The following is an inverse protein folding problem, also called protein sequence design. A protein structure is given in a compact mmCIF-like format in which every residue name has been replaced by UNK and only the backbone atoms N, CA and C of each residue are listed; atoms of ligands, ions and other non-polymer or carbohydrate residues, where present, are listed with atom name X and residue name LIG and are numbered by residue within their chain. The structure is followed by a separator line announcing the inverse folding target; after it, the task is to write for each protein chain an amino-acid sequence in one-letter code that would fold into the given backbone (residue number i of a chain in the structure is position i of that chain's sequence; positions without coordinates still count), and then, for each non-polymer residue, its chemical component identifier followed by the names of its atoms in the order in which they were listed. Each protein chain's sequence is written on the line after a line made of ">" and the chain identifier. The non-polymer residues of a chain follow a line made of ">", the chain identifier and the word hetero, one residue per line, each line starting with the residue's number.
data_IF_719226733021
#
_entry.id   IF_719226733021
#
_cell.length_a   1.000
_cell.length_b   1.000
_cell.length_c   1.000
_cell.angle_alpha   90.00
_cell.angle_beta   90.00
_cell.angle_gamma   90.00
#
_symmetry.space_group_name_H-M   'P 1'
#
loop_
_entity.id
_entity.type
_entity.pdbx_description
1 polymer ?
#
# COMPACT_ATOMS: atom_id res chain seq x y z
N UNK A 1 -3.42 33.32 -4.44
CA UNK A 1 -4.70 32.07 -3.60
C UNK A 1 -3.61 30.67 -3.69
N UNK A 2 -2.23 30.36 -2.53
CA UNK A 2 -1.74 29.71 -2.24
C UNK A 2 -1.92 27.89 -3.18
N UNK A 3 -1.74 27.52 -4.02
CA UNK A 3 -1.99 26.65 -4.60
C UNK A 3 -1.59 24.85 -3.82
N UNK A 4 -2.99 24.47 -3.71
CA UNK A 4 -2.63 22.85 -2.73
C UNK A 4 -2.22 21.95 -3.75
N UNK A 5 -1.52 20.83 -3.08
CA UNK A 5 -1.39 19.41 -3.52
C UNK A 5 -1.63 18.25 -2.78
N UNK A 6 -1.96 17.40 -3.20
CA UNK A 6 -2.16 15.97 -2.14
C UNK A 6 -1.31 14.32 -2.92
N UNK A 7 -0.35 15.07 -2.17
CA UNK A 7 1.08 13.67 -2.39
C UNK A 7 0.42 12.58 -1.67
N UNK A 8 0.92 11.09 -2.13
CA UNK A 8 1.28 9.87 -1.58
C UNK A 8 2.47 9.63 -1.58
N UNK A 9 2.86 9.71 -0.88
CA UNK A 9 4.90 9.55 -0.89
C UNK A 9 5.44 8.24 -0.48
N UNK A 10 6.17 7.70 -0.51
CA UNK A 10 7.23 6.90 0.49
C UNK A 10 7.45 7.51 1.70
N UNK A 11 7.18 6.41 2.59
CA UNK A 11 7.68 7.03 3.81
C UNK A 11 9.33 7.81 3.88
N UNK A 12 9.98 6.93 3.60
CA UNK A 12 11.41 7.37 3.36
C UNK A 12 11.56 8.99 2.97
N UNK A 13 10.51 9.28 2.31
CA UNK A 13 10.70 10.75 1.37
C UNK A 13 10.31 12.22 2.79
N UNK A 14 9.73 11.49 3.78
CA UNK A 14 9.06 12.23 5.16
C UNK A 14 9.89 12.48 6.28
N UNK A 15 11.15 12.02 6.21
CA UNK A 15 12.03 11.95 7.21
C UNK A 15 13.42 13.12 7.01
N UNK A 16 13.03 13.83 7.85
CA UNK A 16 14.04 14.93 8.62
C UNK A 16 14.44 16.31 7.70
N UNK A 17 14.09 15.93 6.33
CA UNK A 17 14.40 17.19 5.32
C UNK A 17 13.14 17.45 4.79
N UNK A 18 12.85 18.74 4.58
CA UNK A 18 11.67 18.88 3.30
C UNK A 18 11.76 18.21 1.65
N UNK A 19 10.63 17.57 1.84
CA UNK A 19 10.31 17.11 -0.13
C UNK A 19 11.22 18.05 -1.21
N UNK A 20 12.17 17.39 -1.48
CA UNK A 20 12.89 18.53 -2.99
C UNK A 20 12.18 17.89 -4.13
N UNK A 21 12.16 18.90 -4.94
CA UNK A 21 11.35 18.26 -6.22
C UNK A 21 12.74 18.93 -7.33
N UNK A 22 12.86 17.91 -8.14
CA UNK A 22 13.57 18.43 -9.09
C UNK A 22 12.79 18.34 -11.24
N UNK A 23 13.60 18.87 -12.16
CA UNK A 23 12.60 18.75 -12.95
C UNK A 23 13.31 17.96 -14.15
N UNK A 24 13.33 17.48 -14.69
CA UNK A 24 13.92 16.25 -15.98
C UNK A 24 13.16 16.27 -17.08
N UNK A 25 13.77 16.04 -18.37
CA UNK A 25 13.36 15.30 -19.29
C UNK A 25 12.76 13.98 -18.85
N UNK A 26 11.16 13.39 -19.35
CA UNK A 26 11.13 12.41 -19.37
C UNK A 26 11.67 11.37 -20.80
N UNK A 27 11.81 10.26 -20.06
CA UNK A 27 12.85 9.17 -21.35
C UNK A 27 12.37 9.36 -22.59
N UNK A 28 11.14 9.05 -22.87
CA UNK A 28 10.15 8.78 -23.77
C UNK A 28 10.03 9.81 -24.91
N UNK A 29 8.84 11.13 -24.25
CA UNK A 29 8.37 11.99 -24.70
C UNK A 29 9.74 13.62 -24.51
N UNK A 30 10.95 13.34 -23.97
CA UNK A 30 11.58 14.35 -23.54
C UNK A 30 10.93 15.50 -23.08
N UNK A 31 9.50 15.73 -22.82
CA UNK A 31 8.82 16.84 -21.75
C UNK A 31 9.22 16.73 -20.59
N UNK A 32 9.59 18.36 -20.18
CA UNK A 32 9.89 18.43 -18.85
C UNK A 32 8.73 18.29 -17.71
N UNK A 33 9.38 17.24 -16.87
CA UNK A 33 8.55 16.31 -15.79
C UNK A 33 9.24 16.79 -14.25
N UNK A 34 8.55 17.01 -13.34
CA UNK A 34 8.63 16.70 -12.13
C UNK A 34 8.82 15.34 -11.67
N UNK A 35 10.04 15.56 -10.40
CA UNK A 35 10.69 13.83 -9.67
C UNK A 35 11.00 14.55 -8.61
N UNK A 36 10.60 13.94 -7.62
CA UNK A 36 11.20 13.82 -5.84
C UNK A 36 12.31 13.08 -5.64
N UNK A 37 13.31 13.69 -4.76
CA UNK A 37 14.39 13.15 -4.79
C UNK A 37 14.78 12.99 -3.32
N UNK A 38 15.54 11.55 -3.09
CA UNK A 38 15.88 11.12 -1.73
C UNK A 38 17.36 11.42 -1.63
N UNK A 39 17.79 12.45 -1.09
CA UNK A 39 19.08 12.76 -1.09
C UNK A 39 19.83 11.74 -0.04
N UNK A 40 19.29 11.25 0.99
CA UNK A 40 20.13 9.97 1.41
C UNK A 40 19.92 8.93 0.96
N UNK A 41 19.16 8.36 0.62
CA UNK A 41 19.44 6.72 -0.21
C UNK A 41 19.46 6.93 -1.79
N UNK A 42 19.49 8.34 -1.83
CA UNK A 42 20.42 8.37 -3.72
C UNK A 42 19.29 7.98 -4.97
N UNK A 43 17.50 8.11 -4.13
CA UNK A 43 16.97 7.68 -4.88
C UNK A 43 16.04 8.86 -5.84
N UNK A 44 15.73 8.56 -6.78
CA UNK A 44 14.78 9.19 -7.83
C UNK A 44 13.18 8.85 -7.92
N UNK A 45 11.90 9.55 -7.33
CA UNK A 45 11.33 9.34 -7.56
C UNK A 45 10.35 10.21 -9.03
N UNK A 46 9.62 9.02 -10.23
CA UNK A 46 8.99 10.05 -10.67
C UNK A 46 7.44 10.56 -10.37
N UNK A 47 7.08 11.30 -10.37
CA UNK A 47 5.68 12.38 -9.88
C UNK A 47 4.37 11.77 -10.93
N UNK A 48 3.62 10.60 -10.82
CA UNK A 48 2.29 10.36 -11.56
C UNK A 48 1.45 11.43 -10.99
N UNK A 49 0.54 11.45 -11.81
CA UNK A 49 -0.79 12.71 -11.44
C UNK A 49 -2.00 11.62 -11.87
N UNK A 50 -2.51 10.91 -10.79
CA UNK A 50 -3.95 10.87 -11.39
C UNK A 50 -4.87 11.76 -10.84
N UNK A 51 -6.14 12.36 -12.13
CA UNK A 51 -6.78 13.40 -12.34
C UNK A 51 -8.31 12.69 -12.26
N UNK A 52 -9.16 12.34 -11.63
CA UNK A 52 -10.62 12.51 -11.89
C UNK A 52 -12.11 13.84 -12.23
N UNK A 53 -12.51 13.86 -13.40
CA UNK A 53 -13.33 14.52 -13.58
C UNK A 53 -14.34 15.06 -12.29
N UNK A 54 -14.63 15.89 -12.05
CA UNK A 54 -15.77 16.30 -11.11
C UNK A 54 -15.05 15.99 -9.51
N UNK A 55 -13.94 16.21 -9.52
CA UNK A 55 -13.45 15.69 -8.03
C UNK A 55 -13.25 16.96 -7.08
N UNK A 56 -12.82 16.67 -6.20
CA UNK A 56 -12.70 17.35 -5.00
C UNK A 56 -12.01 16.84 -3.53
N UNK A 57 -10.74 17.20 -2.74
CA UNK A 57 -10.53 17.10 -1.14
C UNK A 57 -11.05 17.82 -0.08
N UNK A 58 -11.23 17.07 0.71
CA UNK A 58 -11.69 17.84 2.05
C UNK A 58 -10.10 17.52 2.97
N UNK A 59 -9.69 18.49 3.25
CA UNK A 59 -8.89 18.39 3.66
C UNK A 59 -9.05 18.59 5.40
N UNK A 60 -9.35 18.12 6.26
CA UNK A 60 -9.72 18.18 7.95
C UNK A 60 -11.43 18.88 7.51
N UNK A 61 -11.55 19.63 8.58
CA UNK A 61 -12.89 20.50 8.42
C UNK A 61 -13.11 21.77 7.90
N UNK A 62 -11.68 22.30 7.41
CA UNK A 62 -11.50 23.71 7.00
C UNK A 62 -10.78 24.09 5.87
N UNK A 63 -10.41 23.38 5.14
CA UNK A 63 -10.34 23.23 3.41
C UNK A 63 -10.73 22.25 2.75
N UNK A 64 -11.10 23.08 1.64
CA UNK A 64 -11.61 22.13 0.44
C UNK A 64 -10.38 22.41 -0.23
N UNK A 65 -9.73 21.38 -1.25
CA UNK A 65 -8.49 21.49 -2.71
C UNK A 65 -9.71 21.37 -3.57
N UNK A 66 -10.40 22.26 -4.52
CA UNK A 66 -11.23 22.15 -5.63
C UNK A 66 -10.85 20.82 -6.74
N UNK A 67 -9.91 20.75 -6.94
CA UNK A 67 -9.19 20.18 -8.02
C UNK A 67 -8.92 18.65 -7.07
N UNK A 68 -9.50 17.27 -7.43
CA UNK A 68 -9.61 16.01 -6.52
C UNK A 68 -8.18 15.72 -7.19
N UNK A 69 -7.13 16.39 -7.94
CA UNK A 69 -5.88 15.79 -8.30
C UNK A 69 -5.09 15.27 -7.56
N UNK A 70 -4.46 13.99 -6.86
CA UNK A 70 -3.81 12.97 -6.84
C UNK A 70 -2.42 13.03 -7.32
N UNK A 71 -1.25 13.33 -6.46
CA UNK A 71 -0.13 12.93 -6.98
C UNK A 71 0.63 11.65 -6.23
N UNK A 72 1.57 10.80 -7.09
CA UNK A 72 1.54 9.65 -6.47
C UNK A 72 3.53 9.66 -6.53
N UNK A 73 4.25 9.78 -6.00
CA UNK A 73 5.76 9.55 -5.93
C UNK A 73 5.71 8.01 -6.28
N UNK A 74 6.72 7.50 -7.70
CA UNK A 74 7.18 6.15 -7.71
C UNK A 74 8.89 6.27 -7.75
N UNK A 75 9.15 5.11 -7.38
CA UNK A 75 10.97 5.13 -8.14
C UNK A 75 11.39 4.68 -8.96
N UNK A 76 11.61 5.33 -9.85
CA UNK A 76 12.49 5.47 -11.01
C UNK A 76 13.82 4.67 -11.35
N UNK A 77 13.68 3.82 -12.42
CA UNK A 77 15.33 3.30 -12.33
C UNK A 77 16.20 4.48 -13.27
N UNK A 78 17.07 4.86 -12.78
CA UNK A 78 18.24 5.68 -13.34
C UNK A 78 18.44 5.27 -14.69
N UNK A 79 19.12 3.96 -15.19
CA UNK A 79 19.33 3.49 -16.76
C UNK A 79 17.65 3.85 -17.38
N UNK A 80 16.94 4.08 -17.02
CA UNK A 80 15.68 4.64 -18.25
C UNK A 80 15.69 5.61 -18.32
N UNK A 81 16.09 6.99 -17.05
CA UNK A 81 16.38 8.43 -16.92
C UNK A 81 17.90 8.64 -18.03
N UNK A 82 18.78 7.58 -17.88
CA UNK A 82 19.89 7.96 -18.88
C UNK A 82 19.94 7.60 -20.15
N UNK A 83 19.34 6.64 -20.64
CA UNK A 83 18.75 5.37 -21.77
C UNK A 83 18.78 6.92 -22.82
N UNK A 84 17.83 7.69 -23.06
CA UNK A 84 18.36 8.60 -24.21
C UNK A 84 19.32 9.61 -24.16
N UNK A 85 20.36 9.42 -23.44
CA UNK A 85 21.75 10.14 -23.57
C UNK A 85 22.37 8.74 -23.95
N UNK A 86 22.33 7.64 -23.37
CA UNK A 86 23.51 6.66 -23.93
C UNK A 86 22.97 6.01 -25.20
N UNK A 87 21.24 6.10 -25.69
CA UNK A 87 21.15 6.07 -27.04
C UNK A 87 21.89 6.75 -28.15
N UNK A 88 21.89 8.48 -27.91
CA UNK A 88 21.98 9.12 -28.42
C UNK A 88 23.62 8.89 -29.02
N UNK A 89 24.66 8.53 -28.21
CA UNK A 89 26.25 8.20 -27.88
C UNK A 89 26.15 6.47 -28.23
N UNK A 90 25.14 5.60 -29.08
CA UNK A 90 25.33 4.27 -28.77
C UNK A 90 26.54 3.69 -29.78
N UNK A 91 26.87 4.68 -30.63
CA UNK A 91 28.22 4.60 -32.12
C UNK A 91 29.37 4.61 -31.67
N UNK A 92 29.18 5.27 -29.80
CA UNK A 92 30.77 5.36 -29.76
C UNK A 92 30.99 5.69 -28.03
N UNK A 93 32.39 5.18 -27.72
CA UNK A 93 32.90 5.23 -26.57
C UNK A 93 33.23 6.64 -26.10
N UNK A 94 32.70 7.05 -24.77
CA UNK A 94 32.51 8.34 -24.37
C UNK A 94 32.59 8.07 -22.84
N UNK A 95 33.67 8.97 -22.03
CA UNK A 95 32.91 9.22 -20.64
C UNK A 95 31.98 9.54 -20.04
N UNK A 96 32.00 9.31 -18.88
CA UNK A 96 30.31 9.14 -17.92
C UNK A 96 30.11 10.95 -17.89
N UNK A 97 31.06 11.83 -17.74
CA UNK A 97 30.80 13.25 -18.14
C UNK A 97 30.52 13.81 -18.84
N UNK A 98 30.96 12.86 -20.34
CA UNK A 98 30.51 13.25 -22.13
C UNK A 98 28.90 13.22 -22.03
N UNK A 99 28.86 11.85 -21.83
CA UNK A 99 27.32 10.69 -21.97
C UNK A 99 26.51 11.85 -21.03
N UNK A 100 26.56 12.13 -19.85
CA UNK A 100 25.33 12.73 -19.03
C UNK A 100 25.04 14.30 -19.85
N UNK A 101 26.14 15.42 -20.21
CA UNK A 101 25.65 16.39 -21.03
C UNK A 101 25.43 16.24 -21.97
N UNK A 102 25.15 15.15 -22.90
CA UNK A 102 24.55 15.52 -24.27
C UNK A 102 23.34 15.95 -24.36
N UNK A 103 22.47 15.47 -23.55
CA UNK A 103 21.48 16.02 -23.69
C UNK A 103 21.05 16.92 -22.93
N UNK A 104 21.34 17.62 -22.09
CA UNK A 104 21.46 18.88 -21.08
C UNK A 104 22.48 19.52 -20.17
N UNK A 105 22.86 20.24 -20.36
CA UNK A 105 24.50 20.46 -19.77
C UNK A 105 24.01 20.58 -17.91
N UNK A 106 22.60 20.98 -17.71
CA UNK A 106 22.43 21.37 -16.28
C UNK A 106 21.67 19.64 -15.50
N UNK A 107 21.35 19.34 -16.30
CA UNK A 107 21.56 17.87 -16.04
C UNK A 107 22.27 17.09 -15.87
N UNK A 108 23.00 17.42 -16.70
CA UNK A 108 24.67 16.59 -16.45
C UNK A 108 24.83 16.79 -15.57
N UNK A 109 25.53 18.24 -14.68
CA UNK A 109 26.03 18.38 -13.57
C UNK A 109 24.93 18.21 -12.36
N UNK A 110 23.52 17.91 -12.45
CA UNK A 110 23.11 17.68 -11.33
C UNK A 110 23.22 15.86 -10.98
N UNK A 111 23.31 14.87 -12.26
CA UNK A 111 23.84 13.93 -11.78
C UNK A 111 25.11 13.55 -11.48
N UNK A 112 25.91 14.38 -11.68
CA UNK A 112 27.41 14.56 -11.38
C UNK A 112 27.37 14.61 -9.55
N UNK A 113 26.90 15.86 -9.16
CA UNK A 113 26.65 16.25 -7.98
C UNK A 113 25.56 15.40 -7.24
N UNK A 114 24.80 14.70 -7.66
CA UNK A 114 23.66 13.59 -6.75
C UNK A 114 24.72 12.51 -6.62
N UNK A 115 25.14 11.74 -7.89
CA UNK A 115 25.46 10.47 -7.57
C UNK A 115 27.44 10.57 -7.80
N UNK A 116 27.87 9.36 -7.28
CA UNK A 116 29.31 9.23 -7.72
C UNK A 116 29.63 8.84 -8.79
N UNK A 117 30.96 9.34 -9.57
CA UNK A 117 30.88 8.58 -11.06
C UNK A 117 31.35 6.93 -10.63
N UNK A 118 31.59 6.45 -10.10
CA UNK A 118 31.62 4.93 -9.63
C UNK A 118 30.27 4.29 -9.98
N UNK A 119 29.48 5.11 -8.83
CA UNK A 119 28.03 4.54 -9.06
C UNK A 119 27.36 4.56 -10.25
N UNK A 120 27.77 5.87 -10.70
CA UNK A 120 27.12 5.85 -12.48
C UNK A 120 27.72 4.56 -13.36
N UNK A 121 28.81 4.11 -13.31
CA UNK A 121 30.01 3.62 -14.06
C UNK A 121 29.17 2.09 -13.57
N UNK A 122 28.68 1.78 -12.22
CA UNK A 122 28.47 0.62 -12.29
C UNK A 122 27.44 -0.09 -12.62
N UNK A 123 26.45 1.03 -12.43
CA UNK A 123 24.93 0.88 -13.39
C UNK A 123 24.58 1.09 -14.49
N UNK A 124 24.81 1.61 -15.21
CA UNK A 124 25.67 1.84 -16.72
C UNK A 124 26.20 0.37 -17.52
N UNK A 125 27.11 0.22 -16.47
CA UNK A 125 27.66 -1.31 -17.34
C UNK A 125 27.08 -2.51 -17.21
N UNK A 126 25.77 -2.26 -16.79
CA UNK A 126 24.46 -3.42 -17.36
C UNK A 126 24.35 -3.77 -18.48
N UNK A 127 24.31 -2.43 -19.01
CA UNK A 127 23.64 -2.30 -20.28
C UNK A 127 24.81 -1.88 -21.54
N UNK A 128 25.82 -1.22 -20.73
CA UNK A 128 27.29 -0.73 -21.81
C UNK A 128 28.63 -2.02 -22.05
N UNK A 129 29.31 -1.50 -22.54
CA UNK A 129 30.56 -1.84 -22.64
C UNK A 129 31.50 -1.08 -22.17
N UNK A 130 32.58 -1.28 -21.59
CA UNK A 130 34.00 -0.40 -21.33
C UNK A 130 35.05 -1.30 -21.78
N UNK A 131 35.80 0.82 -22.24
CA UNK A 131 37.03 -0.07 -23.04
C UNK A 131 38.12 0.33 -21.78
N UNK A 132 39.30 0.30 -21.95
CA UNK A 132 40.36 0.08 -21.48
C UNK A 132 41.07 1.65 -21.21
N UNK A 133 40.34 2.52 -21.43
CA UNK A 133 39.75 4.10 -21.05
C UNK A 133 39.44 4.31 -19.90
N UNK A 134 38.44 3.58 -19.41
CA UNK A 134 37.40 3.30 -18.44
C UNK A 134 35.88 4.64 -19.42
N UNK A 135 35.97 4.17 -20.89
CA UNK A 135 34.87 5.04 -21.48
C UNK A 135 33.88 3.84 -21.97
N UNK A 136 32.23 4.24 -22.04
CA UNK A 136 31.38 3.43 -21.97
C UNK A 136 30.70 3.58 -23.47
N UNK A 137 30.21 2.69 -24.10
CA UNK A 137 29.45 2.63 -24.97
C UNK A 137 28.36 1.60 -25.30
N UNK A 138 27.23 1.64 -25.61
CA UNK A 138 25.64 1.32 -25.32
C UNK A 138 25.85 -0.34 -25.88
N UNK A 139 25.58 -1.14 -25.53
CA UNK A 139 25.44 -2.34 -25.91
C UNK A 139 24.35 -2.86 -26.34
N UNK A 140 23.50 -2.58 -27.18
CA UNK A 140 22.32 -3.28 -27.68
C UNK A 140 21.66 -4.69 -27.10
N UNK A 141 22.68 -5.49 -27.30
CA UNK A 141 22.64 -7.07 -26.92
C UNK A 141 22.30 -6.87 -24.97
N UNK A 142 23.16 -5.88 -24.49
CA UNK A 142 23.03 -6.00 -22.67
C UNK A 142 21.83 -5.73 -22.57
N UNK A 143 21.41 -4.84 -23.41
CA UNK A 143 20.16 -3.32 -22.87
C UNK A 143 18.93 -4.36 -23.59
N UNK A 144 18.82 -5.06 -24.24
CA UNK A 144 17.68 -5.90 -24.76
C UNK A 144 17.70 -6.73 -23.61
N UNK A 145 18.48 -7.62 -22.94
CA UNK A 145 18.27 -8.83 -22.19
C UNK A 145 18.07 -7.68 -20.68
N UNK A 146 18.67 -7.23 -20.31
CA UNK A 146 18.04 -6.29 -18.98
C UNK A 146 16.84 -5.75 -19.12
N UNK A 147 16.27 -5.41 -20.60
CA UNK A 147 14.35 -5.05 -20.82
C UNK A 147 13.74 -5.99 -20.62
N UNK A 148 14.01 -7.46 -21.27
CA UNK A 148 13.24 -8.55 -20.91
C UNK A 148 13.17 -8.75 -19.57
N UNK A 149 14.16 -8.95 -18.97
CA UNK A 149 14.89 -9.19 -17.52
C UNK A 149 13.62 -8.33 -16.66
N UNK A 150 13.24 -7.05 -16.92
CA UNK A 150 11.93 -6.08 -16.44
C UNK A 150 10.80 -6.69 -17.27
N UNK A 151 10.85 -7.28 -18.15
CA UNK A 151 9.22 -7.03 -18.76
C UNK A 151 8.87 -8.75 -17.75
N UNK A 152 9.77 -9.73 -18.18
CA UNK A 152 9.51 -10.96 -17.09
C UNK A 152 8.93 -10.54 -15.62
N UNK A 153 9.78 -9.47 -15.04
CA UNK A 153 9.46 -9.52 -13.49
C UNK A 153 8.08 -8.67 -13.63
N UNK A 154 7.57 -7.52 -14.64
CA UNK A 154 6.43 -7.00 -14.58
C UNK A 154 5.43 -8.47 -14.80
N UNK A 155 5.43 -9.16 -15.41
CA UNK A 155 4.73 -10.33 -15.84
C UNK A 155 4.33 -10.87 -14.53
N UNK A 156 5.48 -11.64 -13.62
CA UNK A 156 5.78 -12.38 -12.64
C UNK A 156 4.92 -11.40 -11.48
N UNK A 157 5.95 -10.41 -11.09
CA UNK A 157 5.46 -9.89 -9.86
C UNK A 157 4.30 -8.98 -9.87
N UNK A 158 4.23 -8.28 -11.19
CA UNK A 158 3.08 -7.37 -11.32
C UNK A 158 1.86 -8.07 -11.43
N UNK A 159 1.89 -9.67 -11.67
CA UNK A 159 0.31 -10.13 -12.38
C UNK A 159 -0.02 -9.57 -13.97
N UNK A 160 1.03 -9.43 -14.62
CA UNK A 160 0.54 -8.40 -15.91
C UNK A 160 0.61 -9.21 -16.84
N UNK A 161 -0.10 -8.81 -17.82
CA UNK A 161 -0.40 -9.82 -19.00
C UNK A 161 1.12 -9.60 -20.00
N UNK A 162 1.62 -10.15 -20.95
CA UNK A 162 2.70 -10.00 -21.92
C UNK A 162 1.79 -8.68 -22.68
N UNK A 163 1.61 -8.25 -23.22
CA UNK A 163 1.15 -6.83 -23.70
C UNK A 163 1.34 -5.54 -22.64
N UNK A 164 0.62 -6.19 -21.29
CA UNK A 164 0.51 -4.60 -20.24
C UNK A 164 1.94 -4.43 -19.97
N UNK A 165 2.60 -5.50 -19.68
CA UNK A 165 4.32 -5.53 -19.38
C UNK A 165 4.86 -4.57 -20.50
N UNK A 166 4.55 -4.93 -21.68
CA UNK A 166 5.69 -4.84 -22.64
C UNK A 166 5.11 -2.79 -22.50
N UNK A 167 4.02 -2.90 -22.52
CA UNK A 167 3.50 -1.34 -22.45
C UNK A 167 4.26 -0.91 -21.56
N UNK A 168 4.34 -1.16 -20.56
CA UNK A 168 4.56 -0.09 -19.28
C UNK A 168 5.84 0.78 -19.42
N UNK A 169 6.72 -0.60 -20.14
CA UNK A 169 8.42 -0.39 -20.17
C UNK A 169 8.46 0.42 -21.34
N UNK A 170 7.51 0.34 -22.28
CA UNK A 170 7.64 1.53 -23.56
C UNK A 170 7.44 2.94 -23.22
N UNK A 171 6.84 2.85 -22.15
CA UNK A 171 7.10 4.76 -21.54
C UNK A 171 7.99 5.38 -21.47
N UNK A 172 8.98 4.55 -21.51
CA UNK A 172 10.35 4.70 -21.06
C UNK A 172 11.05 4.89 -21.90
N UNK A 173 11.14 4.05 -23.30
CA UNK A 173 11.88 4.19 -24.65
C UNK A 173 11.71 5.12 -25.40
N UNK A 174 12.64 5.15 -26.42
CA UNK A 174 12.12 6.22 -27.84
C UNK A 174 11.65 4.96 -29.28
N UNK A 175 11.01 5.66 -29.79
CA UNK A 175 10.47 4.53 -31.04
C UNK A 175 11.20 3.30 -31.11
N UNK A 176 12.67 3.95 -32.12
CA UNK A 176 13.72 2.63 -32.27
C UNK A 176 14.31 1.62 -31.40
N UNK A 177 14.09 2.34 -30.22
CA UNK A 177 14.67 0.81 -29.02
C UNK A 177 13.27 0.33 -28.31
N UNK A 178 11.72 0.95 -28.74
CA UNK A 178 10.45 -0.15 -28.77
C UNK A 178 10.49 -1.45 -29.94
N UNK A 179 11.09 -0.80 -31.22
CA UNK A 179 10.62 -1.47 -32.39
C UNK A 179 11.68 -2.78 -31.99
N UNK A 180 12.82 -2.36 -31.70
CA UNK A 180 14.11 -3.36 -31.11
C UNK A 180 13.50 -4.18 -29.59
N UNK A 181 12.79 -3.53 -29.10
CA UNK A 181 12.49 -4.55 -28.28
C UNK A 181 11.54 -5.59 -28.71
N UNK A 182 10.70 -5.01 -28.92
CA UNK A 182 9.27 -5.86 -29.99
C UNK A 182 9.40 -7.29 -30.31
N UNK A 183 10.83 -6.80 -31.56
CA UNK A 183 11.41 -7.75 -32.28
C UNK A 183 12.05 -9.00 -31.62
N UNK A 184 12.53 -8.58 -30.53
CA UNK A 184 13.74 -9.27 -29.13
C UNK A 184 12.88 -9.91 -29.28
N UNK A 185 11.63 -9.59 -28.38
CA UNK A 185 10.52 -10.56 -28.06
C UNK A 185 9.72 -11.32 -28.35
N UNK A 186 9.86 -11.20 -29.69
CA UNK A 186 8.81 -11.91 -30.56
C UNK A 186 7.44 -11.55 -30.44
N UNK A 187 6.70 -10.22 -30.22
CA UNK A 187 5.77 -9.84 -30.16
C UNK A 187 4.74 -9.59 -31.59
N UNK A 188 3.60 -10.19 -31.56
CA UNK A 188 2.84 -9.80 -32.97
C UNK A 188 2.46 -8.15 -33.20
N UNK A 189 2.55 -7.79 -34.09
CA UNK A 189 2.12 -6.48 -34.49
C UNK A 189 1.28 -6.00 -34.08
N UNK A 190 -0.36 -6.60 -34.18
CA UNK A 190 -1.45 -6.36 -34.08
C UNK A 190 -1.79 -6.00 -32.53
N UNK A 191 -1.02 -6.83 -31.77
CA UNK A 191 -1.69 -7.15 -30.70
C UNK A 191 -1.61 -5.79 -29.22
N UNK A 192 -0.95 -4.41 -29.74
CA UNK A 192 -0.57 -3.71 -28.77
C UNK A 192 -1.52 -1.91 -28.83
N UNK A 193 -1.11 -1.14 -28.51
CA UNK A 193 -2.12 -0.10 -27.79
C UNK A 193 -1.06 1.07 -29.07
N UNK A 194 -1.43 1.59 -29.94
CA UNK A 194 -0.81 2.87 -30.19
C UNK A 194 -0.81 4.04 -28.83
N UNK A 195 0.38 4.39 -28.06
CA UNK A 195 0.07 5.24 -27.33
C UNK A 195 0.13 6.55 -28.08
N UNK A 196 -1.00 7.42 -26.83
CA UNK A 196 -1.16 9.27 -26.95
C UNK A 196 0.42 9.20 -26.39
N UNK A 197 1.11 10.50 -26.85
CA UNK A 197 1.95 10.89 -26.60
C UNK A 197 1.79 11.52 -24.90
N UNK A 198 2.63 11.27 -23.83
CA UNK A 198 2.29 11.45 -22.80
C UNK A 198 2.11 13.30 -22.81
N UNK A 199 0.86 13.64 -22.61
CA UNK A 199 0.88 15.15 -22.96
C UNK A 199 1.51 15.60 -21.86
N UNK A 200 2.43 16.11 -21.97
CA UNK A 200 3.78 16.88 -20.66
C UNK A 200 2.57 18.13 -20.03
N UNK A 201 2.92 17.39 -18.58
CA UNK A 201 1.67 17.83 -17.64
C UNK A 201 1.77 19.37 -16.93
N UNK A 202 0.24 19.92 -18.21
CA UNK A 202 0.81 21.66 -17.32
C UNK A 202 0.95 22.00 -16.70
N UNK A 203 0.46 21.58 -15.59
CA UNK A 203 0.39 22.04 -13.86
C UNK A 203 0.75 20.76 -12.80
N UNK A 204 2.07 20.42 -13.12
CA UNK A 204 2.75 19.89 -11.95
C UNK A 204 3.57 20.77 -11.07
N UNK A 205 3.57 20.45 -9.40
CA UNK A 205 4.45 21.35 -8.81
C UNK A 205 5.58 22.00 -9.22
N UNK A 206 5.74 23.42 -9.04
CA UNK A 206 6.88 23.94 -9.85
C UNK A 206 7.77 23.74 -8.85
N UNK A 207 9.00 23.38 -8.53
CA UNK A 207 9.99 22.92 -7.37
C UNK A 207 10.15 24.10 -6.99
N UNK A 208 9.40 23.77 -5.70
CA UNK A 208 9.46 24.39 -4.58
C UNK A 208 9.48 23.66 -3.30
N UNK A 209 10.67 24.20 -2.18
CA UNK A 209 10.43 22.73 -1.21
C UNK A 209 8.97 22.98 -0.34
N UNK A 210 8.65 21.99 -0.22
CA UNK A 210 7.38 22.03 0.21
C UNK A 210 7.54 22.20 1.88
N UNK A 211 7.02 23.54 2.08
CA UNK A 211 7.57 24.28 3.64
C UNK A 211 6.56 23.75 4.47
N UNK A 212 5.23 23.31 4.44
CA UNK A 212 4.22 22.62 5.21
C UNK A 212 3.52 22.11 4.96
N UNK A 213 3.67 20.21 4.85
CA UNK A 213 3.07 19.25 4.64
C UNK A 213 1.92 19.06 6.24
N UNK A 214 0.53 18.72 6.27
CA UNK A 214 0.00 17.72 6.66
C UNK A 214 -0.06 16.36 6.31
N UNK A 215 1.33 16.06 7.04
CA UNK A 215 1.55 14.65 7.09
C UNK A 215 0.32 13.43 7.69
N UNK A 216 -0.28 12.72 6.60
CA UNK A 216 -1.09 11.76 7.38
C UNK A 216 -0.33 10.52 6.77
N UNK A 217 0.23 9.72 8.05
CA UNK A 217 1.05 8.44 8.03
C UNK A 217 -0.06 7.39 7.60
N UNK A 218 -0.22 6.73 6.77
CA UNK A 218 -1.18 6.21 6.34
C UNK A 218 -1.00 4.82 6.80
N UNK A 219 0.14 4.44 7.14
CA UNK A 219 0.44 3.36 7.85
C UNK A 219 1.88 2.61 8.80
N UNK A 220 1.08 2.81 10.11
CA UNK A 220 2.49 2.43 11.08
C UNK A 220 1.87 0.47 11.44
N UNK A 221 3.21 -0.01 11.09
CA UNK A 221 3.05 -1.08 11.28
C UNK A 221 3.14 -1.60 12.81
N UNK A 222 3.31 -0.69 13.96
CA UNK A 222 4.27 -0.74 14.80
C UNK A 222 3.99 -1.44 16.02
N UNK A 223 3.17 -2.36 16.30
CA UNK A 223 2.37 -2.56 17.68
C UNK A 223 1.47 -3.88 17.02
N UNK A 224 0.85 -4.76 16.07
CA UNK A 224 -0.07 -5.48 16.22
C UNK A 224 0.92 -6.63 15.23
N UNK A 225 2.51 -6.18 15.37
CA UNK A 225 3.23 -7.43 14.67
C UNK A 225 3.75 -8.67 15.81
N UNK A 226 3.27 -8.37 16.86
CA UNK A 226 3.37 -9.44 18.07
C UNK A 226 2.20 -10.46 17.87
N UNK A 227 1.05 -9.72 17.76
CA UNK A 227 0.09 -10.70 17.30
C UNK A 227 -0.10 -11.55 16.23
N UNK A 228 0.82 -11.05 15.03
CA UNK A 228 0.88 -11.60 13.62
C UNK A 228 1.93 -12.80 14.07
N UNK A 229 2.88 -12.34 14.34
CA UNK A 229 4.02 -13.14 14.78
C UNK A 229 3.59 -14.48 15.52
N UNK A 230 3.03 -14.39 16.65
CA UNK A 230 2.79 -15.21 17.62
C UNK A 230 1.54 -15.86 17.57
N UNK A 231 0.25 -15.34 16.62
CA UNK A 231 -0.89 -16.30 16.16
C UNK A 231 -0.65 -17.38 15.63
N UNK A 232 -1.53 -18.20 16.01
CA UNK A 232 -1.61 -19.86 15.68
C UNK A 232 -2.23 -19.83 14.59
N UNK A 233 -2.52 -18.36 13.77
CA UNK A 233 -3.46 -18.55 12.50
C UNK A 233 -2.50 -18.57 11.15
N UNK A 234 -2.25 -19.93 10.41
CA UNK A 234 -1.40 -20.03 9.09
C UNK A 234 -1.10 -18.28 8.18
N UNK A 235 -2.36 -17.87 8.43
CA UNK A 235 -2.53 -16.32 7.60
C UNK A 235 -2.18 -15.60 8.24
N UNK A 236 -1.67 -14.96 9.77
CA UNK A 236 -1.22 -13.77 10.44
C UNK A 236 0.37 -13.50 9.88
N UNK A 237 1.05 -14.45 9.75
CA UNK A 237 2.38 -13.95 9.62
C UNK A 237 2.53 -13.33 8.02
N UNK A 238 1.93 -13.76 7.22
CA UNK A 238 1.98 -13.59 5.65
C UNK A 238 0.89 -12.06 5.43
N UNK A 239 0.25 -12.02 6.19
CA UNK A 239 -1.12 -10.64 6.31
C UNK A 239 -0.47 -9.48 5.70
N UNK A 240 -0.65 -8.55 4.74
CA UNK A 240 -0.78 -7.11 4.50
C UNK A 240 -1.74 -6.27 5.29
N UNK A 241 -1.46 -6.03 6.68
CA UNK A 241 -1.73 -4.96 7.23
C UNK A 241 -1.96 -3.82 7.25
N UNK A 242 -2.79 -2.49 7.38
CA UNK A 242 -2.35 -1.56 7.71
C UNK A 242 -2.89 -0.73 9.09
N UNK A 243 -2.68 -0.12 9.30
CA UNK A 243 -2.65 0.60 10.93
C UNK A 243 -3.18 1.96 11.42
N UNK A 244 -4.36 2.04 11.74
CA UNK A 244 -4.39 2.79 12.35
C UNK A 244 -3.41 4.46 13.23
N UNK A 245 -4.13 5.69 13.30
CA UNK A 245 -3.11 6.26 13.84
C UNK A 245 -3.31 5.83 15.07
N UNK A 246 -2.38 6.37 16.00
CA UNK A 246 -1.98 6.30 17.13
C UNK A 246 -2.65 6.87 18.38
N UNK A 247 -2.88 6.43 19.23
CA UNK A 247 -3.87 7.15 20.26
C UNK A 247 -3.21 8.10 20.97
N UNK A 248 -3.41 9.48 20.78
CA UNK A 248 -2.24 10.33 21.54
C UNK A 248 -2.96 10.01 23.04
N UNK A 249 -1.91 11.19 24.23
CA UNK A 249 -2.05 11.13 25.53
C UNK A 249 -3.34 12.43 25.54
N UNK A 250 -4.25 11.90 26.29
CA UNK A 250 -5.05 12.17 26.84
C UNK A 250 -6.54 12.82 26.25
N UNK A 251 -6.46 11.65 25.01
CA UNK A 251 -7.17 11.96 23.71
C UNK A 251 -8.71 11.43 23.63
N UNK A 252 -9.59 11.96 23.54
CA UNK A 252 -10.72 11.27 23.51
C UNK A 252 -11.17 10.31 22.28
N UNK A 253 -12.58 9.83 22.53
CA UNK A 253 -12.56 8.78 21.46
C UNK A 253 -13.17 10.00 20.00
N UNK A 254 -14.07 10.94 20.37
CA UNK A 254 -14.42 11.51 19.25
C UNK A 254 -13.36 12.11 18.67
N UNK A 255 -11.97 12.55 19.31
CA UNK A 255 -10.94 13.43 18.78
C UNK A 255 -9.95 12.29 18.23
N UNK A 256 -9.65 11.06 18.83
CA UNK A 256 -9.67 9.81 17.89
C UNK A 256 -10.16 9.22 16.32
N UNK A 257 -11.25 9.37 16.79
CA UNK A 257 -12.25 9.38 15.38
C UNK A 257 -11.99 10.71 14.54
N UNK A 258 -11.91 11.65 14.39
CA UNK A 258 -11.67 12.78 13.73
C UNK A 258 -10.36 12.12 12.74
N UNK A 259 -9.15 11.82 13.56
CA UNK A 259 -8.09 11.11 12.47
C UNK A 259 -8.47 9.52 11.99
N UNK A 260 -8.77 8.89 12.79
CA UNK A 260 -9.45 7.81 11.80
C UNK A 260 -9.86 8.01 10.90
N UNK A 261 -10.66 8.27 10.77
CA UNK A 261 -11.92 8.78 9.36
C UNK A 261 -10.86 8.65 7.97
N UNK A 262 -10.11 9.40 8.07
CA UNK A 262 -9.28 9.80 6.91
C UNK A 262 -8.24 8.85 6.52
N UNK A 263 -7.83 8.34 7.56
CA UNK A 263 -6.99 6.91 7.45
C UNK A 263 -7.79 5.37 6.45
N UNK A 264 -9.22 5.16 7.38
CA UNK A 264 -9.85 4.61 7.34
C UNK A 264 -10.74 4.25 5.81
N UNK A 265 -10.80 6.02 5.15
CA UNK A 265 -11.39 5.63 4.03
C UNK A 265 -10.59 5.79 2.92
N UNK A 266 -9.32 6.64 3.41
CA UNK A 266 -7.82 6.16 2.13
C UNK A 266 -7.65 4.57 2.24
N UNK A 267 -7.87 3.93 3.43
CA UNK A 267 -7.94 1.97 3.32
C UNK A 267 -8.76 1.32 2.45
N UNK A 268 -9.85 2.02 2.96
CA UNK A 268 -11.48 1.50 2.06
C UNK A 268 -10.83 1.65 0.41
N UNK A 269 -10.51 3.20 0.02
CA UNK A 269 -10.69 3.29 -1.25
C UNK A 269 -9.36 2.70 -1.85
N UNK A 270 -7.80 1.71 -1.46
CA UNK A 270 -7.15 1.71 -1.96
C UNK A 270 -7.28 -0.18 -1.56
N UNK A 271 -8.35 -0.83 -0.56
CA UNK A 271 -7.36 -2.10 -0.43
C UNK A 271 -7.88 -2.99 -1.41
N UNK A 272 -8.30 -2.96 -2.44
CA UNK A 272 -8.66 -3.78 -3.83
C UNK A 272 -7.26 -3.34 -4.45
N UNK A 273 -6.57 -2.39 -4.66
CA UNK A 273 -4.67 -2.26 -5.65
C UNK A 273 -3.91 -2.62 -4.72
N UNK A 274 -3.93 -2.26 -3.65
CA UNK A 274 -2.54 -2.75 -2.83
C UNK A 274 -2.73 -4.07 -2.08
N UNK A 275 -4.01 -4.80 -2.45
CA UNK A 275 -4.42 -5.51 -1.86
C UNK A 275 -3.96 -6.00 -0.05
N UNK A 276 -4.20 -5.26 0.25
CA UNK A 276 -4.28 -5.07 2.17
C UNK A 276 -5.38 -6.25 2.68
N UNK A 277 -4.82 -6.91 3.46
CA UNK A 277 -5.80 -8.21 4.39
C UNK A 277 -6.62 -7.82 5.41
N UNK A 278 -6.13 -6.12 5.89
CA UNK A 278 -6.86 -5.81 6.84
C UNK A 278 -6.09 -4.52 7.61
N UNK A 279 -7.05 -3.53 8.73
CA UNK A 279 -6.62 -2.51 9.10
C UNK A 279 -7.24 -2.71 10.35
N UNK A 280 -6.08 -2.32 11.28
CA UNK A 280 -6.21 -2.52 12.77
C UNK A 280 -6.27 -1.00 13.98
N UNK A 281 -7.05 -0.73 14.57
CA UNK A 281 -7.22 0.18 15.34
C UNK A 281 -6.81 -0.46 16.45
N UNK A 282 -5.74 0.22 17.04
CA UNK A 282 -5.02 0.28 18.56
C UNK A 282 -5.37 1.46 19.92
N UNK A 283 -6.07 0.58 20.81
CA UNK A 283 -6.96 1.64 21.45
C UNK A 283 -6.09 0.96 23.49
N UNK A 284 -5.56 2.06 23.54
CA UNK A 284 -4.78 2.42 24.76
C UNK A 284 -4.74 1.20 26.04
N UNK A 285 -4.73 0.22 26.25
CA UNK A 285 -4.77 -0.78 27.69
C UNK A 285 -4.68 0.26 28.69
N UNK A 286 -5.75 1.33 29.01
CA UNK A 286 -5.82 2.05 30.21
C UNK A 286 -6.97 2.56 31.07
N UNK A 287 -7.13 3.55 31.65
CA UNK A 287 -8.46 3.90 32.54
C UNK A 287 -9.97 3.72 31.29
N UNK A 288 -9.76 3.68 29.85
CA UNK A 288 -10.69 3.74 28.75
C UNK A 288 -11.36 2.39 29.29
N UNK A 289 -10.14 0.77 28.80
CA UNK A 289 -10.60 -0.23 28.60
C UNK A 289 -10.43 -0.89 29.94
N UNK A 290 -10.80 -0.88 30.77
CA UNK A 290 -10.11 -1.73 32.08
C UNK A 290 -10.70 -2.87 32.16
N UNK A 291 -12.12 -3.10 32.01
CA UNK A 291 -12.56 -4.39 31.46
C UNK A 291 -13.20 -4.34 30.13
N UNK A 292 -13.55 -6.03 29.94
CA UNK A 292 -13.49 -6.02 28.13
C UNK A 292 -15.65 -5.50 27.88
N UNK A 293 -16.43 -5.33 28.74
CA UNK A 293 -17.07 -4.30 29.16
C UNK A 293 -16.79 -2.87 28.41
N UNK A 294 -15.70 -2.11 29.03
CA UNK A 294 -15.48 -0.91 29.01
C UNK A 294 -14.71 -1.19 27.26
N UNK A 295 -14.19 -1.93 26.93
CA UNK A 295 -13.61 -1.79 25.51
C UNK A 295 -14.65 -2.32 24.91
N UNK A 296 -15.71 -3.26 25.30
CA UNK A 296 -17.09 -3.15 24.36
C UNK A 296 -17.81 -1.98 23.81
N UNK A 297 -17.64 -0.84 25.09
CA UNK A 297 -18.31 0.59 25.34
C UNK A 297 -17.42 1.31 24.20
N UNK A 298 -16.05 1.30 24.21
CA UNK A 298 -15.38 1.70 23.26
C UNK A 298 -15.09 1.36 21.91
N UNK A 299 -15.08 0.24 21.48
CA UNK A 299 -15.39 -0.31 20.23
C UNK A 299 -16.59 -0.03 19.63
N UNK A 300 -17.71 -0.28 19.96
CA UNK A 300 -19.09 0.22 19.56
C UNK A 300 -19.08 1.87 19.12
N UNK A 301 -18.60 2.74 20.07
CA UNK A 301 -18.21 4.21 19.58
C UNK A 301 -17.76 4.24 18.79
N UNK A 302 -16.35 3.73 18.14
CA UNK A 302 -15.34 3.37 16.92
C UNK A 302 -16.25 3.22 15.80
N UNK A 303 -17.03 1.39 15.85
CA UNK A 303 -17.96 1.36 14.74
C UNK A 303 -19.32 2.69 14.52
N UNK A 304 -19.53 3.12 15.46
CA UNK A 304 -20.47 3.97 15.23
C UNK A 304 -20.14 5.02 14.71
N UNK A 305 -19.02 5.71 14.93
CA UNK A 305 -18.28 6.59 14.75
C UNK A 305 -18.24 6.57 12.73
N UNK A 306 -17.34 5.73 12.46
CA UNK A 306 -17.34 4.83 10.96
C UNK A 306 -18.21 5.30 10.16
N UNK A 307 -19.60 4.22 10.89
CA UNK A 307 -20.93 4.32 9.97
C UNK A 307 -21.48 5.17 10.04
N UNK A 308 -21.21 6.29 11.04
CA UNK A 308 -21.90 7.34 10.77
C UNK A 308 -21.25 8.43 9.59
N UNK A 309 -20.04 8.54 9.17
CA UNK A 309 -19.23 9.28 8.84
C UNK A 309 -19.43 7.93 7.08
N UNK A 310 -20.33 7.15 7.04
CA UNK A 310 -19.78 6.10 5.57
C UNK A 310 -20.31 6.73 4.71
N UNK A 311 -19.45 6.83 3.61
CA UNK A 311 -19.52 7.70 2.58
C UNK A 311 -21.00 7.07 1.44
N UNK A 312 -20.99 5.61 1.42
CA UNK A 312 -22.29 4.86 1.02
C UNK A 312 -23.43 5.15 1.65
N UNK A 313 -23.30 6.04 2.70
CA UNK A 313 -24.65 6.39 3.76
C UNK A 313 -25.64 5.16 3.99
N UNK A 314 -24.79 3.99 4.13
CA UNK A 314 -25.61 2.88 4.61
C UNK A 314 -25.85 2.95 6.22
N UNK A 315 -25.26 3.92 7.22
CA UNK A 315 -25.26 3.87 8.25
C UNK A 315 -25.14 2.53 8.98
N UNK A 316 -24.87 1.43 8.98
CA UNK A 316 -24.96 -0.09 9.13
C UNK A 316 -25.56 0.16 10.55
N UNK A 317 -24.48 0.53 11.85
CA UNK A 317 -25.11 0.44 13.05
C UNK A 317 -25.89 1.53 13.48
N UNK A 318 -26.90 2.17 13.14
CA UNK A 318 -28.19 2.73 13.27
C UNK A 318 -29.58 1.34 13.08
N UNK A 319 -28.99 0.53 12.17
CA UNK A 319 -29.48 -0.85 12.39
C UNK A 319 -30.54 -0.91 13.61
N UNK A 320 -31.13 -1.28 13.82
CA UNK A 320 -32.35 -2.69 15.16
C UNK A 320 -32.32 -3.97 14.81
N UNK A 321 -31.10 -4.77 14.41
CA UNK A 321 -30.60 -5.70 13.90
C UNK A 321 -29.51 -6.35 13.38
N UNK A 322 -28.84 -5.12 14.79
CA UNK A 322 -26.92 -5.90 14.56
C UNK A 322 -27.26 -7.23 14.89
N UNK A 323 -27.81 -7.46 16.08
CA UNK A 323 -27.67 -9.16 16.69
C UNK A 323 -28.59 -10.31 15.93
N UNK A 324 -29.26 -9.93 14.22
CA UNK A 324 -29.73 -10.63 13.62
C UNK A 324 -28.99 -11.54 12.46
N UNK A 325 -28.81 -12.23 12.03
CA UNK A 325 -28.41 -13.16 10.57
C UNK A 325 -28.36 -12.03 9.59
N UNK A 326 -27.04 -11.88 9.00
CA UNK A 326 -26.92 -11.21 7.93
C UNK A 326 -26.75 -9.83 7.81
N UNK A 327 -26.48 -8.97 9.78
CA UNK A 327 -26.46 -7.81 9.96
C UNK A 327 -24.74 -8.16 9.32
N UNK A 328 -24.08 -7.70 8.93
CA UNK A 328 -22.64 -7.10 8.99
C UNK A 328 -22.08 -5.74 8.92
N UNK A 329 -20.80 -5.38 9.63
CA UNK A 329 -20.15 -4.11 9.24
C UNK A 329 -19.63 -3.84 7.88
N UNK A 330 -20.50 -2.32 7.29
CA UNK A 330 -20.25 -2.01 6.27
C UNK A 330 -19.63 -0.86 5.94
N UNK A 331 -19.10 -0.61 5.42
CA UNK A 331 -18.41 1.07 5.00
C UNK A 331 -17.91 0.98 4.18
N UNK A 332 -18.75 2.31 3.22
CA UNK A 332 -17.84 2.29 1.56
C UNK A 332 -18.26 1.09 0.67
N UNK A 333 -19.43 0.38 0.58
CA UNK A 333 -19.76 -0.65 0.12
C UNK A 333 -18.98 -1.78 0.35
N UNK A 334 -17.84 -1.64 1.22
CA UNK A 334 -17.04 -2.95 1.56
C UNK A 334 -17.36 -3.65 2.98
N UNK A 335 -17.67 -4.50 3.19
CA UNK A 335 -17.78 -5.40 3.85
C UNK A 335 -16.24 -5.93 5.10
N UNK A 336 -16.84 -6.10 5.82
CA UNK A 336 -15.79 -6.33 7.37
C UNK A 336 -16.40 -7.59 7.85
N UNK A 337 -15.21 -8.00 8.03
CA UNK A 337 -15.20 -9.24 9.32
C UNK A 337 -14.52 -8.32 10.31
N UNK A 338 -15.17 -8.65 11.33
CA UNK A 338 -14.44 -8.10 12.58
C UNK A 338 -13.96 -8.93 13.98
N UNK A 339 -12.30 -8.23 14.03
CA UNK A 339 -11.86 -9.56 15.10
C UNK A 339 -11.08 -8.43 16.24
N UNK A 340 -11.20 -8.60 17.50
CA UNK A 340 -10.40 -8.30 18.70
C UNK A 340 -9.82 -9.09 19.06
N UNK A 341 -8.32 -8.70 19.77
CA UNK A 341 -7.46 -8.81 20.69
C UNK A 341 -7.34 -7.82 21.59
N UNK A 342 -7.77 -8.63 22.85
CA UNK A 342 -7.28 -7.98 24.18
C UNK A 342 -5.95 -8.58 25.19
N UNK A 343 -5.54 -7.81 25.93
CA UNK A 343 -5.06 -8.47 27.09
C UNK A 343 -5.92 -8.97 28.09
N UNK A 344 -6.97 -8.01 28.00
CA UNK A 344 -8.37 -8.83 28.91
C UNK A 344 -8.83 -10.51 29.18
N UNK A 345 -7.84 -11.11 28.37
CA UNK A 345 -8.35 -12.57 27.37
C UNK A 345 -7.71 -13.22 28.03
N UNK A 346 -7.63 -14.72 28.51
CA UNK A 346 -6.82 -15.39 29.25
C UNK A 346 -5.81 -16.04 27.99
N UNK A 347 -4.29 -16.69 28.05
CA UNK A 347 -3.38 -16.84 27.35
C UNK A 347 -3.83 -18.43 26.71
N UNK A 348 -5.03 -18.93 26.97
CA UNK A 348 -5.31 -20.45 26.56
C UNK A 348 -6.95 -19.40 26.14
N UNK A 349 -7.33 -18.14 25.57
CA UNK A 349 -8.64 -17.87 24.63
C UNK A 349 -7.42 -17.63 23.00
N UNK A 350 -8.69 -18.25 22.40
CA UNK A 350 -8.20 -17.58 20.89
C UNK A 350 -7.82 -15.84 20.79
N UNK A 351 -8.52 -14.73 21.67
CA UNK A 351 -8.32 -13.66 21.10
C UNK A 351 -7.49 -12.86 22.42
N UNK A 352 -6.54 -13.81 22.71
CA UNK A 352 -5.24 -13.27 23.32
C UNK A 352 -4.34 -12.18 22.82
N UNK A 353 -4.04 -11.31 23.46
CA UNK A 353 -3.19 -10.36 22.59
C UNK A 353 -1.71 -10.59 22.99
N UNK A 354 -1.42 -11.65 23.52
CA UNK A 354 0.07 -11.85 23.97
C UNK A 354 0.71 -10.80 24.18
N UNK A 355 2.10 -10.40 24.00
CA UNK A 355 3.05 -9.45 24.60
C UNK A 355 2.51 -7.84 24.37
N UNK A 356 1.22 -8.04 23.51
CA UNK A 356 0.53 -6.56 22.97
C UNK A 356 -0.27 -6.17 24.35
N UNK A 357 0.21 -6.14 25.41
CA UNK A 357 -0.52 -5.79 26.66
C UNK A 357 -1.23 -4.56 27.10
N UNK A 358 -0.42 -3.96 26.55
CA UNK A 358 -0.80 -2.14 26.37
C UNK A 358 -1.80 -1.25 25.77
N UNK A 359 -2.44 -2.61 24.76
CA UNK A 359 -3.45 -2.43 24.15
C UNK A 359 -4.39 -3.09 23.57
N UNK A 360 -5.92 -3.05 23.30
CA UNK A 360 -7.04 -3.68 23.18
C UNK A 360 -6.68 -3.33 21.31
N UNK A 361 -7.38 -4.67 20.46
CA UNK A 361 -7.06 -4.20 19.27
C UNK A 361 -8.43 -4.80 18.54
N UNK A 362 -8.81 -3.75 17.13
CA UNK A 362 -9.89 -4.18 16.72
C UNK A 362 -9.32 -4.21 15.35
N UNK A 363 -9.19 -5.58 14.41
CA UNK A 363 -9.04 -5.98 13.26
C UNK A 363 -10.16 -5.91 12.33
N UNK A 364 -10.35 -4.87 11.41
CA UNK A 364 -11.09 -4.77 10.05
C UNK A 364 -10.38 -5.96 8.72
N UNK A 365 -11.21 -6.94 8.82
CA UNK A 365 -10.76 -7.64 7.39
C UNK A 365 -11.72 -7.46 6.47
N UNK A 366 -11.30 -7.02 5.30
CA UNK A 366 -12.31 -6.70 4.14
C UNK A 366 -13.19 -8.45 3.71
N UNK A 367 -13.86 -8.48 3.39
CA UNK A 367 -14.19 -9.67 2.97
C UNK A 367 -13.56 -10.01 1.47
N UNK A 368 -13.11 -9.33 0.49
CA UNK A 368 -12.33 -9.57 -0.10
C UNK A 368 -10.77 -10.07 -0.43
N UNK A 369 -10.64 -9.47 0.61
CA UNK A 369 -9.30 -10.32 1.49
C UNK A 369 -9.27 -11.74 1.60
N UNK A 370 -10.50 -12.55 1.87
CA UNK A 370 -10.81 -13.84 2.19
C UNK A 370 -11.10 -14.73 0.42
N UNK A 371 -11.13 -13.63 -0.10
CA UNK A 371 -11.54 -14.56 -1.62
C UNK A 371 -10.16 -14.59 -2.63
N UNK A 372 -9.33 -13.60 -2.21
CA UNK A 372 -8.07 -13.53 -2.58
C UNK A 372 -7.18 -14.65 -2.09
N UNK A 373 -7.28 -14.84 -0.60
CA UNK A 373 -6.57 -16.30 -0.20
C UNK A 373 -7.21 -17.45 -0.78
N UNK A 374 -8.57 -17.39 -1.18
CA UNK A 374 -9.19 -18.76 -1.42
C UNK A 374 -9.62 -19.77 -0.19
N UNK A 375 -9.84 -18.65 0.69
CA UNK A 375 -10.71 -19.99 2.22
C UNK A 375 -11.65 -20.55 1.72
N UNK A 376 -11.73 -21.89 2.14
CA UNK A 376 -12.77 -23.08 2.06
C UNK A 376 -14.19 -22.71 2.63
N UNK A 377 -15.05 -22.71 2.35
CA UNK A 377 -16.75 -22.15 2.49
C UNK A 377 -16.37 -22.77 4.45
N UNK A 378 -17.33 -21.61 5.16
CA UNK A 378 -17.54 -21.78 6.37
C UNK A 378 -18.33 -22.96 6.41
N UNK A 379 -17.90 -24.02 7.76
CA UNK A 379 -18.23 -25.28 8.29
C UNK A 379 -18.24 -25.06 9.73
N UNK A 380 -19.41 -26.14 10.51
CA UNK A 380 -19.04 -26.61 11.89
C UNK A 380 -18.33 -27.63 12.21
N UNK A 381 -17.81 -28.25 10.95
CA UNK A 381 -17.14 -29.58 11.09
C UNK A 381 -15.78 -29.95 10.82
N UNK A 382 -15.00 -29.90 11.40
CA UNK A 382 -13.25 -30.38 11.68
C UNK A 382 -12.47 -31.29 11.80
N UNK A 383 -11.92 -32.03 10.32
CA UNK A 383 -11.13 -32.95 10.53
C UNK A 383 -9.63 -33.00 11.33
N UNK A 384 -9.97 -33.65 12.76
CA UNK A 384 -9.24 -33.12 13.47
C UNK A 384 -8.03 -34.00 13.13
N UNK A 385 -7.82 -35.43 12.83
CA UNK A 385 -7.12 -36.19 12.79
C UNK A 385 -6.12 -35.80 11.39
N UNK A 386 -6.98 -35.69 10.01
CA UNK A 386 -6.46 -35.66 8.89
C UNK A 386 -6.68 -34.30 8.29
N UNK A 387 -6.04 -32.99 8.77
CA UNK A 387 -6.77 -31.66 8.61
C UNK A 387 -5.98 -31.62 6.80
N UNK A 388 -7.28 -31.31 6.14
CA UNK A 388 -7.27 -31.07 4.46
C UNK A 388 -7.27 -29.50 4.15
N UNK A 389 -8.11 -29.15 4.84
CA UNK A 389 -8.56 -27.53 4.43
C UNK A 389 -7.76 -26.43 5.65
N UNK A 390 -7.96 -25.53 4.86
CA UNK A 390 -6.98 -24.24 5.99
C UNK A 390 -7.71 -24.19 7.07
N UNK A 391 -9.24 -24.40 6.84
CA UNK A 391 -10.07 -23.95 8.45
C UNK A 391 -9.49 -25.21 9.27
N UNK A 392 -9.59 -26.23 8.78
CA UNK A 392 -8.86 -27.33 10.17
C UNK A 392 -7.23 -27.36 10.54
N UNK A 393 -6.98 -26.75 9.51
CA UNK A 393 -4.84 -26.59 9.98
C UNK A 393 -4.98 -25.49 10.88
N UNK A 394 -5.99 -24.09 10.57
CA UNK A 394 -5.91 -23.58 11.67
C UNK A 394 -6.98 -23.84 12.77
N UNK A 395 -7.93 -24.29 13.11
CA UNK A 395 -8.07 -25.04 14.08
C UNK A 395 -7.54 -25.83 15.15
N UNK A 396 -7.11 -27.01 14.42
CA UNK A 396 -6.20 -28.19 14.65
C UNK A 396 -4.55 -27.11 15.32
N UNK A 397 -4.55 -26.41 14.78
CA UNK A 397 -3.20 -24.98 15.47
C UNK A 397 -3.48 -24.55 16.67
N UNK A 398 -4.46 -23.99 16.71
CA UNK A 398 -4.85 -23.54 18.03
C UNK A 398 -5.40 -24.46 18.76
N UNK A 399 -5.77 -25.78 18.49
CA UNK A 399 -6.10 -26.42 19.61
C UNK A 399 -4.51 -27.29 20.59
N UNK A 400 -3.78 -27.32 19.71
CA UNK A 400 -2.23 -27.62 19.73
C UNK A 400 -1.39 -26.71 20.55
N UNK A 401 -2.56 -25.21 20.78
CA UNK A 401 -1.79 -24.28 21.58
C UNK A 401 -2.55 -23.81 22.57
N UNK A 402 -3.13 -25.25 22.82
CA UNK A 402 -4.74 -24.89 24.02
C UNK A 402 -5.02 -23.30 24.09
N UNK A 403 -5.44 -23.14 22.43
CA UNK A 403 -6.26 -21.58 22.62
C UNK A 403 -7.73 -22.05 21.39
N UNK A 404 -7.94 -23.31 21.41
CA UNK A 404 -9.17 -23.83 20.65
C UNK A 404 -10.16 -22.62 20.92
N UNK A 405 -10.82 -22.75 19.61
CA UNK A 405 -11.95 -21.74 19.10
C UNK A 405 -13.08 -22.42 19.38
N UNK A 406 -14.28 -22.61 20.29
CA UNK A 406 -15.69 -23.45 20.59
C UNK A 406 -16.61 -23.22 18.79
N UNK A 407 -16.57 -23.57 18.60
CA UNK A 407 -17.18 -24.33 17.41
C UNK A 407 -18.43 -24.21 17.36
N UNK A 408 -19.30 -23.52 16.65
CA UNK A 408 -20.77 -23.68 16.59
C UNK A 408 -21.17 -24.56 15.86
N UNK A 409 -22.65 -25.15 15.96
CA UNK A 409 -23.03 -26.55 15.33
C UNK A 409 -23.59 -25.79 13.75
N UNK A 410 -23.76 -24.86 13.78
CA UNK A 410 -24.14 -24.14 12.92
C UNK A 410 -23.73 -23.05 12.22
N UNK A 411 -23.30 -22.53 10.83
CA UNK A 411 -22.90 -21.39 10.67
C UNK A 411 -23.74 -20.62 10.16
N UNK A 412 -24.43 -20.44 10.64
CA UNK A 412 -25.88 -19.10 10.37
C UNK A 412 -26.18 -18.79 11.48
N UNK A 413 -25.32 -17.97 12.02
CA UNK A 413 -25.38 -16.79 13.34
C UNK A 413 -24.78 -15.62 13.21
N UNK A 414 -25.48 -14.79 14.18
CA UNK A 414 -25.05 -13.58 13.46
C UNK A 414 -23.41 -12.90 14.05
N UNK A 415 -23.06 -12.08 12.98
CA UNK A 415 -21.77 -12.05 13.01
C UNK A 415 -21.31 -10.79 14.23
N UNK A 416 -21.90 -10.45 14.64
CA UNK A 416 -21.92 -9.18 15.70
C UNK A 416 -21.32 -10.26 17.04
N UNK A 417 -21.73 -11.59 17.59
CA UNK A 417 -21.69 -12.45 18.49
C UNK A 417 -20.17 -12.58 18.18
N UNK A 418 -19.45 -12.48 17.08
CA UNK A 418 -17.70 -13.21 17.29
C UNK A 418 -17.01 -11.54 17.24
N UNK A 419 -17.30 -10.61 17.26
CA UNK A 419 -16.56 -9.36 17.14
C UNK A 419 -15.72 -9.11 18.91
N UNK A 420 -16.39 -9.05 19.16
CA UNK A 420 -16.19 -9.60 20.78
C UNK A 420 -16.73 -10.86 21.77
N UNK A 421 -15.38 -11.33 21.93
CA UNK A 421 -16.00 -12.76 22.80
C UNK A 421 -16.06 -12.65 24.18
N UNK A 422 -17.20 -13.44 24.66
CA UNK A 422 -16.83 -13.47 26.70
C UNK A 422 -15.12 -14.43 26.51
N UNK A 423 -14.96 -13.75 28.08
CA UNK A 423 -13.94 -14.80 28.31
C UNK A 423 -13.55 -16.40 29.06
N UNK A 424 -15.15 -16.59 29.08
CA UNK A 424 -15.24 -18.29 29.51
C UNK A 424 -15.01 -18.89 28.40
N UNK A 425 -14.73 -18.98 26.77
CA UNK A 425 -15.02 -18.86 25.58
C UNK A 425 -16.13 -19.80 25.28
N UNK A 426 -17.41 -19.63 25.92
CA UNK A 426 -18.26 -20.47 26.35
C UNK A 426 -19.46 -19.89 25.04
N UNK A 427 -19.79 -20.73 23.87
CA UNK A 427 -20.35 -19.56 22.57
C UNK A 427 -21.65 -19.28 23.05
N UNK A 428 -22.42 -20.16 24.02
CA UNK A 428 -23.59 -19.09 24.67
C UNK A 428 -23.65 -17.84 25.50
N UNK A 429 -22.61 -17.77 25.83
CA UNK A 429 -22.37 -16.23 26.26
C UNK A 429 -21.74 -15.52 25.84
N UNK A 430 -22.99 -14.63 25.29
CA UNK A 430 -22.24 -13.48 24.51
C UNK A 430 -22.73 -11.69 25.29
N UNK A 431 -21.06 -11.32 24.78
CA UNK A 431 -21.05 -10.15 25.05
C UNK A 431 -22.08 -9.05 24.18
N UNK A 432 -22.65 -8.10 24.57
CA UNK A 432 -24.00 -7.43 23.46
C UNK A 432 -22.99 -6.08 23.09
N UNK A 433 -22.07 -6.12 22.89
CA UNK A 433 -21.53 -4.98 22.78
C UNK A 433 -21.97 -3.67 21.51
N UNK A 434 -22.87 -4.25 21.23
CA UNK A 434 -24.00 -3.28 20.61
C UNK A 434 -25.14 -2.61 21.74
N UNK A 435 -25.11 -3.16 22.41
CA UNK A 435 -26.72 -2.71 23.39
C UNK A 435 -26.41 -1.27 23.63
#
# INVERSE_FOLDING_TARGET
>A
MTQQYVLVVDKQLLYDTPLEFIRFHHPRSNLIQSFAIDKKNKIIFELIKYEQKYSSWFVNDKMVINNGTLYMTTPVNILFLMLPALWNTRIQYMSIVNILKMNDENFGDFYLNFFTIDFISEKISIICDMNEKQEFQLNEQKLMKWLEERHQRLMTKGDLNNAQAFDIICEYLNDDCVEQLQQYLKLKENSFVHYEIPTGQKNQPKATELKKATTIDICTTRNITTIKQKSDCIFAKRSHICAAPTWAQNESIEQYCERLLPTFMIFCAFVREVSFDGYVVEIPHNELTRTIEDFAQVFKKILKCLSDNDPAKRYCMNSTKIDSRGWVFEFDRITFFITTFSPHYPNNHPRYAHESKNYCHILFQPELSFLRHNLSDDTPLTNWENPTTDRDKIRVSFQNHERSYPIRDTIHYPAAHDMIRPLSNDVENIVQWWL
#
